data_IF_542441039188
#
_entry.id   IF_542441039188
#
_cell.length_a   1.000
_cell.length_b   1.000
_cell.length_c   1.000
_cell.angle_alpha   90.00
_cell.angle_beta   90.00
_cell.angle_gamma   90.00
#
_symmetry.space_group_name_H-M   'P 1'
#
loop_
_entity.id
_entity.type
_entity.pdbx_description
1 polymer ?
#
# COMPACT_ATOMS: atom_id res chain seq x y z
N UNK A 1 -13.84 -18.54 8.98
CA UNK A 1 -13.82 -16.89 8.66
C UNK A 1 -12.43 -16.75 7.44
N UNK A 2 -13.48 -16.02 6.96
CA UNK A 2 -12.87 -15.62 5.51
C UNK A 2 -11.84 -15.03 6.39
N UNK A 3 -10.19 -15.04 5.67
CA UNK A 3 -8.94 -14.25 5.93
C UNK A 3 -8.82 -13.41 4.48
N UNK A 4 -9.21 -11.92 4.90
CA UNK A 4 -8.32 -10.97 4.20
C UNK A 4 -6.96 -10.19 4.17
N UNK A 5 -6.20 -9.71 3.45
CA UNK A 5 -5.04 -9.27 3.05
C UNK A 5 -5.35 -7.70 2.56
N UNK A 6 -5.63 -6.76 3.21
CA UNK A 6 -5.42 -5.18 2.71
C UNK A 6 -4.18 -4.92 2.37
N UNK A 7 -3.91 -4.55 0.98
CA UNK A 7 -3.04 -4.45 0.08
C UNK A 7 -2.33 -2.88 0.51
N UNK A 8 -3.43 -1.94 1.15
CA UNK A 8 -2.62 -0.62 1.24
C UNK A 8 -3.75 0.15 2.62
N UNK A 9 -3.26 0.10 3.48
CA UNK A 9 -3.57 0.62 4.77
C UNK A 9 -2.64 1.71 5.92
N UNK A 10 -2.89 2.77 6.25
CA UNK A 10 -1.85 3.43 7.37
C UNK A 10 -2.14 3.44 8.17
N UNK A 11 -1.53 2.20 9.12
CA UNK A 11 -1.53 1.47 10.70
C UNK A 11 -1.55 2.74 11.55
N UNK A 12 0.19 3.29 11.27
CA UNK A 12 0.43 4.04 12.07
C UNK A 12 -0.54 6.01 12.15
N UNK A 13 -1.60 6.24 11.70
CA UNK A 13 -2.43 6.86 11.73
C UNK A 13 -3.64 6.50 12.62
N UNK A 14 -3.72 5.30 12.86
CA UNK A 14 -5.13 4.24 13.41
C UNK A 14 -4.67 3.72 14.75
N UNK A 15 -5.38 3.54 15.59
CA UNK A 15 -5.41 3.15 16.95
C UNK A 15 -5.81 2.06 17.17
N UNK A 16 -5.09 1.20 18.29
CA UNK A 16 -5.29 -0.45 19.10
C UNK A 16 -6.55 -1.18 18.43
N UNK A 17 -7.54 -0.37 18.55
CA UNK A 17 -8.95 -0.95 18.82
C UNK A 17 -9.26 -1.36 17.37
N UNK A 18 -8.81 -0.75 16.27
CA UNK A 18 -8.38 -0.78 14.78
C UNK A 18 -8.20 -2.28 14.75
N UNK A 19 -7.15 -2.55 15.18
CA UNK A 19 -6.16 -4.08 14.81
C UNK A 19 -7.30 -4.91 15.55
N UNK A 20 -7.82 -4.69 16.68
CA UNK A 20 -9.27 -5.77 17.55
C UNK A 20 -10.00 -5.94 16.37
N UNK A 21 -10.40 -4.98 15.94
CA UNK A 21 -11.91 -4.92 15.21
C UNK A 21 -11.07 -5.61 13.20
N UNK A 22 -10.24 -5.34 13.23
CA UNK A 22 -9.61 -5.66 11.97
C UNK A 22 -9.38 -7.47 12.20
N UNK A 23 -8.97 -8.01 12.88
CA UNK A 23 -8.35 -9.07 13.65
C UNK A 23 -9.69 -10.25 13.24
N UNK A 24 -10.84 -9.32 14.44
CA UNK A 24 -12.27 -10.11 14.62
C UNK A 24 -12.80 -9.78 13.26
N UNK A 25 -12.73 -8.81 12.40
CA UNK A 25 -13.29 -9.72 11.24
C UNK A 25 -12.60 -10.04 10.01
N UNK A 26 -11.14 -10.95 10.62
CA UNK A 26 -10.56 -11.76 9.45
C UNK A 26 -9.74 -10.79 8.79
N UNK A 27 -9.04 -9.92 8.92
CA UNK A 27 -8.22 -8.98 8.29
C UNK A 27 -6.90 -9.61 9.42
N UNK A 28 -6.20 -10.50 8.48
CA UNK A 28 -5.11 -11.00 8.83
C UNK A 28 -3.56 -10.58 8.50
N UNK A 29 -3.72 -10.06 7.27
CA UNK A 29 -2.33 -9.34 6.56
C UNK A 29 -2.54 -7.89 6.24
N UNK A 30 -1.73 -7.22 6.51
CA UNK A 30 -1.10 -5.58 5.83
C UNK A 30 -0.32 -5.23 5.41
N UNK A 31 -0.59 -4.31 4.17
CA UNK A 31 0.60 -3.63 4.33
C UNK A 31 0.42 -1.74 3.98
N UNK A 32 1.91 -1.51 4.81
CA UNK A 32 1.60 -0.14 5.05
C UNK A 32 2.67 1.04 4.38
N UNK A 33 1.90 1.55 2.95
CA UNK A 33 2.99 2.21 2.57
C UNK A 33 3.49 3.64 3.39
N UNK A 34 4.71 3.73 2.65
CA UNK A 34 5.42 4.79 3.56
C UNK A 34 4.60 6.06 2.63
N UNK A 35 4.15 7.62 3.83
CA UNK A 35 3.19 7.97 4.13
C UNK A 35 3.55 9.32 4.34
N UNK A 36 3.09 10.64 4.29
CA UNK A 36 3.23 11.91 4.45
C UNK A 36 3.19 12.00 5.75
N UNK A 37 1.94 11.34 6.59
CA UNK A 37 1.33 11.89 8.04
C UNK A 37 0.55 13.43 8.04
N UNK A 38 0.55 14.14 7.05
CA UNK A 38 -0.94 15.26 7.69
C UNK A 38 0.28 16.62 7.46
N UNK A 39 1.80 16.53 7.95
CA UNK A 39 2.19 17.58 8.08
C UNK A 39 3.49 16.92 7.06
N UNK A 40 4.08 18.20 6.62
CA UNK A 40 5.95 18.11 6.00
C UNK A 40 6.67 18.31 7.12
N UNK A 41 7.64 16.93 6.66
CA UNK A 41 8.50 16.66 7.52
C UNK A 41 9.43 17.63 7.45
N UNK A 42 10.44 18.04 8.34
CA UNK A 42 11.31 19.26 8.28
C UNK A 42 12.65 18.82 8.65
N UNK A 43 13.20 17.51 8.45
CA UNK A 43 14.11 16.93 8.51
C UNK A 43 15.18 15.44 8.29
N UNK A 44 16.16 15.33 7.86
CA UNK A 44 16.24 13.75 7.04
C UNK A 44 15.66 12.76 8.41
N UNK A 45 16.01 13.41 10.05
CA UNK A 45 15.96 12.61 11.35
C UNK A 45 14.74 12.09 10.69
N UNK A 46 13.57 13.00 11.19
CA UNK A 46 11.94 12.49 10.85
C UNK A 46 11.83 11.18 10.15
N UNK A 47 12.49 11.29 9.33
CA UNK A 47 12.11 10.19 7.91
C UNK A 47 12.69 8.83 8.63
N UNK A 48 13.56 9.13 9.27
CA UNK A 48 14.59 8.27 9.94
C UNK A 48 13.72 7.74 10.95
N UNK A 49 12.81 8.52 11.78
CA UNK A 49 12.20 8.06 12.94
C UNK A 49 10.55 6.74 12.35
N UNK A 50 10.03 7.55 11.49
CA UNK A 50 9.06 7.40 10.58
C UNK A 50 9.73 6.05 9.86
N UNK A 51 10.50 5.60 9.12
CA UNK A 51 10.90 4.35 8.71
C UNK A 51 11.01 3.25 9.65
N UNK A 52 12.25 3.67 10.62
CA UNK A 52 12.56 2.73 11.43
C UNK A 52 10.85 2.18 12.01
N UNK A 53 9.72 3.00 12.59
CA UNK A 53 8.32 2.56 13.28
C UNK A 53 7.54 1.42 12.05
N UNK A 54 7.78 2.20 10.81
CA UNK A 54 7.27 1.53 9.95
C UNK A 54 7.63 -0.31 9.91
N UNK A 55 9.22 -0.02 9.96
CA UNK A 55 9.78 -2.12 9.93
C UNK A 55 10.19 -2.12 11.22
N UNK A 56 9.57 -1.69 12.50
CA UNK A 56 10.20 -2.03 13.93
C UNK A 56 8.73 -2.29 14.68
N UNK A 57 8.29 -0.79 14.66
CA UNK A 57 7.26 -0.19 15.87
C UNK A 57 5.80 -1.34 15.35
N UNK A 58 5.61 -1.04 14.03
CA UNK A 58 3.96 -1.26 13.72
C UNK A 58 3.72 -2.96 13.61
N UNK A 59 4.86 -3.95 12.81
CA UNK A 59 5.01 -5.11 13.03
C UNK A 59 5.08 -5.19 13.90
N UNK A 60 5.77 -4.94 15.15
CA UNK A 60 5.41 -5.42 16.66
C UNK A 60 3.97 -5.29 17.14
N UNK A 61 3.28 -3.84 16.97
CA UNK A 61 2.05 -3.81 17.43
C UNK A 61 1.38 -4.22 16.59
N UNK A 62 0.94 -4.65 15.44
CA UNK A 62 0.20 -5.45 14.74
C UNK A 62 0.11 -7.01 15.22
N UNK A 63 1.12 -7.95 15.70
CA UNK A 63 1.64 -9.09 16.14
C UNK A 63 1.04 -9.12 16.86
N UNK A 64 0.20 -8.34 18.31
CA UNK A 64 -0.24 -8.37 19.68
C UNK A 64 -1.53 -9.31 19.04
N UNK A 65 -1.97 -8.67 17.60
CA UNK A 65 -3.73 -8.90 17.22
C UNK A 65 -3.62 -10.33 16.24
N UNK A 66 -2.24 -10.74 15.88
CA UNK A 66 -2.88 -11.35 15.29
C UNK A 66 -2.83 -11.03 13.79
N UNK A 67 -2.18 -10.28 13.36
CA UNK A 67 -2.32 -9.68 12.23
C UNK A 67 -0.68 -9.22 11.54
N UNK A 68 -0.61 -9.69 10.23
CA UNK A 68 0.83 -9.56 9.99
C UNK A 68 0.80 -8.16 8.87
N UNK A 69 1.90 -7.47 9.77
CA UNK A 69 2.23 -6.05 9.12
C UNK A 69 3.52 -6.09 8.22
N UNK A 70 3.16 -5.89 7.19
CA UNK A 70 4.65 -5.77 6.04
C UNK A 70 4.18 -3.87 5.44
N UNK A 71 5.50 -3.68 5.02
CA UNK A 71 5.32 -2.20 4.75
C UNK A 71 5.91 -2.26 3.79
N UNK A 72 5.67 -0.70 2.79
CA UNK A 72 6.89 -0.04 1.23
C UNK A 72 7.60 1.31 2.35
N UNK A 73 8.58 1.02 1.82
CA UNK A 73 9.33 2.17 2.02
C UNK A 73 9.78 3.61 0.37
N UNK A 74 9.35 4.66 0.83
CA UNK A 74 9.72 5.36 -0.05
C UNK A 74 9.89 7.04 0.21
N UNK A 75 9.77 8.07 -0.61
CA UNK A 75 9.38 9.85 -0.28
C UNK A 75 8.35 9.39 -0.97
N UNK A 76 7.29 10.10 -0.51
CA UNK A 76 5.86 10.05 -0.71
C UNK A 76 6.01 11.09 -2.21
N UNK A 77 5.04 11.40 -3.03
CA UNK A 77 4.93 12.29 -4.18
C UNK A 77 4.41 13.97 -3.18
N UNK A 78 3.70 13.80 -2.14
CA UNK A 78 3.63 15.26 -1.85
C UNK A 78 4.63 15.58 -1.15
N UNK A 79 6.00 15.07 -0.42
CA UNK A 79 7.44 15.38 -0.21
C UNK A 79 7.91 15.53 -1.19
N UNK A 80 7.98 14.94 -2.41
CA UNK A 80 8.73 15.21 -2.83
C UNK A 80 9.46 16.38 -3.60
N UNK A 81 8.92 17.29 -3.51
CA UNK A 81 8.84 19.07 -4.15
C UNK A 81 9.52 20.04 -2.74
N UNK A 82 9.96 18.81 -1.81
CA UNK A 82 10.88 19.37 -0.63
C UNK A 82 12.59 19.43 -1.26
N UNK A 83 12.91 20.60 -2.42
CA UNK A 83 14.55 19.96 -2.71
C UNK A 83 15.27 20.33 -1.47
N UNK A 84 15.26 20.78 -0.26
CA UNK A 84 16.40 20.65 0.28
C UNK A 84 16.47 19.40 1.22
N UNK A 85 15.60 18.90 0.84
CA UNK A 85 15.26 17.01 1.94
C UNK A 85 15.46 16.08 0.97
N UNK A 86 14.82 16.09 -0.13
CA UNK A 86 14.55 14.70 -1.21
C UNK A 86 15.98 14.27 -1.67
N UNK A 87 16.62 14.62 -1.92
CA UNK A 87 18.22 13.96 -2.10
C UNK A 87 18.49 13.26 -0.91
N UNK A 88 18.67 13.66 0.13
CA UNK A 88 19.68 13.14 1.11
C UNK A 88 18.09 12.02 1.68
N UNK A 89 16.99 12.32 1.81
CA UNK A 89 16.25 11.52 1.76
C UNK A 89 16.12 10.31 0.85
N UNK A 90 16.39 10.40 -0.18
CA UNK A 90 16.16 9.20 -1.61
C UNK A 90 17.47 8.67 -1.28
N UNK A 91 18.76 9.42 -0.49
CA UNK A 91 20.15 8.46 -0.57
C UNK A 91 19.71 7.71 0.82
N UNK A 92 18.98 8.30 1.89
CA UNK A 92 18.27 7.24 2.61
C UNK A 92 17.86 5.97 2.33
N UNK A 93 16.87 5.74 1.78
CA UNK A 93 16.15 4.74 1.10
C UNK A 93 16.42 3.00 1.23
N UNK A 94 17.84 3.23 0.29
CA UNK A 94 18.64 2.10 0.71
C UNK A 94 18.52 0.95 1.96
N UNK A 95 19.38 2.03 2.33
CA UNK A 95 19.18 1.31 4.26
C UNK A 95 18.13 0.81 4.89
N UNK A 96 16.88 1.20 4.25
CA UNK A 96 15.57 0.68 4.75
C UNK A 96 14.83 -0.51 3.63
N UNK A 97 14.89 -0.03 2.21
CA UNK A 97 14.60 -1.14 1.44
C UNK A 97 14.97 -2.56 1.40
N UNK A 98 16.16 -2.47 2.59
CA UNK A 98 17.12 -4.17 2.84
C UNK A 98 16.27 -4.59 3.72
N UNK A 99 15.50 -3.84 4.48
CA UNK A 99 14.90 -4.88 5.95
C UNK A 99 14.11 -5.64 5.71
N UNK A 100 13.97 -6.34 6.63
CA UNK A 100 12.71 -7.44 6.69
C UNK A 100 11.24 -6.71 6.64
N UNK A 101 10.54 -7.65 6.64
CA UNK A 101 9.08 -6.90 6.34
C UNK A 101 8.79 -5.67 5.07
N UNK A 102 9.84 -5.64 4.64
CA UNK A 102 9.67 -4.39 3.64
C UNK A 102 9.65 -4.99 2.08
N UNK A 103 8.33 -5.07 1.23
CA UNK A 103 7.53 -5.86 0.45
C UNK A 103 7.56 -5.01 -0.73
N UNK A 104 7.59 -3.50 -0.86
CA UNK A 104 8.07 -3.01 -1.94
C UNK A 104 8.31 -1.53 -1.93
N UNK A 105 8.43 -1.23 -2.66
CA UNK A 105 9.06 0.63 -2.95
C UNK A 105 7.86 1.29 -3.13
N UNK A 106 7.04 2.06 -2.48
CA UNK A 106 5.91 2.75 -2.02
C UNK A 106 5.49 4.16 -1.00
N UNK A 107 4.75 4.94 -1.21
CA UNK A 107 3.79 5.55 -2.17
C UNK A 107 5.21 6.29 -3.06
N UNK A 108 5.30 6.08 -4.68
CA UNK A 108 5.68 6.57 -5.31
C UNK A 108 4.70 7.28 -5.89
N UNK A 109 5.23 8.02 -6.88
CA UNK A 109 4.11 8.82 -8.41
C UNK A 109 3.70 10.48 -8.12
N UNK A 110 2.61 11.19 -8.18
CA UNK A 110 2.45 12.12 -8.07
C UNK A 110 1.08 12.62 -7.45
N UNK A 111 1.25 13.82 -6.41
CA UNK A 111 0.25 14.22 -6.40
C UNK A 111 -0.04 15.74 -7.58
N UNK A 112 0.75 16.38 -7.52
CA UNK A 112 0.74 17.48 -8.12
C UNK A 112 1.01 17.69 -9.57
N UNK A 113 1.48 16.78 -10.27
CA UNK A 113 2.86 16.41 -11.70
C UNK A 113 3.46 17.61 -11.96
N UNK A 114 4.32 17.66 -10.74
CA UNK A 114 5.61 18.73 -11.18
C UNK A 114 7.23 17.93 -11.72
N UNK A 115 7.85 18.64 -11.74
CA UNK A 115 9.12 17.96 -12.51
C UNK A 115 9.89 17.37 -11.12
N UNK A 116 9.61 17.75 -10.24
CA UNK A 116 10.18 17.15 -8.80
C UNK A 116 9.73 16.01 -8.37
N UNK A 117 8.55 15.94 -8.46
CA UNK A 117 7.82 14.83 -8.71
C UNK A 117 8.59 13.62 -9.86
N UNK A 118 8.50 13.96 -11.16
CA UNK A 118 9.13 13.38 -12.50
C UNK A 118 10.76 12.59 -11.64
N UNK A 119 11.67 13.62 -11.21
CA UNK A 119 12.73 13.20 -10.99
C UNK A 119 12.42 11.78 -9.59
N UNK A 120 11.71 12.52 -8.37
CA UNK A 120 12.10 11.59 -7.30
C UNK A 120 11.54 10.25 -7.76
N UNK A 121 10.16 9.93 -8.11
CA UNK A 121 9.46 9.23 -8.91
C UNK A 121 10.48 7.95 -9.77
N UNK A 122 11.14 8.82 -10.62
CA UNK A 122 12.36 7.57 -11.68
C UNK A 122 13.11 7.32 -10.57
N UNK A 123 13.92 7.92 -9.59
CA UNK A 123 14.95 7.56 -9.20
C UNK A 123 14.34 6.45 -8.11
N UNK A 124 13.16 6.73 -7.58
CA UNK A 124 12.71 5.66 -6.75
C UNK A 124 12.30 4.36 -7.67
N UNK A 125 12.07 4.22 -9.05
CA UNK A 125 11.79 3.28 -9.94
C UNK A 125 12.86 2.57 -9.86
N UNK A 126 14.17 3.22 -9.93
CA UNK A 126 15.57 2.67 -10.44
C UNK A 126 15.79 2.32 -9.35
N UNK A 127 15.68 2.19 -7.83
CA UNK A 127 16.04 1.56 -6.79
C UNK A 127 14.90 0.40 -6.14
N UNK A 128 13.89 0.35 -7.10
CA UNK A 128 12.91 -1.15 -7.11
C UNK A 128 13.14 -1.60 -7.69
N UNK A 129 14.01 -1.51 -9.14
CA UNK A 129 14.56 -2.70 -10.00
C UNK A 129 15.92 -3.22 -9.23
N UNK A 130 16.75 -2.36 -8.71
CA UNK A 130 18.49 -2.58 -8.05
C UNK A 130 17.99 -3.39 -6.86
N UNK A 131 16.89 -2.99 -5.90
CA UNK A 131 16.66 -4.02 -4.79
C UNK A 131 15.91 -4.78 -5.55
N UNK A 132 15.09 -5.65 -6.70
CA UNK A 132 14.37 -6.26 -7.24
C UNK A 132 12.79 -6.11 -5.99
N UNK A 133 12.16 -5.44 -5.96
CA UNK A 133 11.07 -5.24 -5.41
C UNK A 133 10.00 -4.74 -6.13
N UNK A 134 8.75 -5.04 -5.99
CA UNK A 134 7.85 -4.49 -6.57
C UNK A 134 8.02 -2.59 -6.46
N UNK A 135 6.69 -1.60 -7.35
CA UNK A 135 6.71 -1.04 -6.82
C UNK A 135 5.07 -0.59 -6.64
N UNK A 136 4.52 0.56 -6.04
CA UNK A 136 3.32 1.02 -5.47
C UNK A 136 3.27 2.19 -5.68
N UNK A 137 2.57 3.01 -6.81
CA UNK A 137 2.48 3.82 -7.26
C UNK A 137 0.76 4.66 -7.23
N UNK A 138 1.20 5.70 -6.64
CA UNK A 138 -0.02 6.52 -6.26
C UNK A 138 -0.34 7.28 -7.61
N UNK A 139 -1.80 8.12 -7.48
CA UNK A 139 -1.54 8.71 -8.97
C UNK A 139 -3.32 9.64 -7.74
N UNK A 140 -2.49 10.70 -8.85
CA UNK A 140 -3.03 12.39 -8.07
C UNK A 140 -4.59 12.39 -8.18
N UNK A 141 -5.14 13.12 -7.23
CA UNK A 141 -6.55 13.07 -7.04
C UNK A 141 -7.22 13.80 -7.99
N UNK A 142 -6.45 15.18 -8.44
CA UNK A 142 -6.94 15.93 -9.16
C UNK A 142 -5.73 15.43 -11.47
N UNK A 143 -6.55 15.45 -11.96
CA UNK A 143 -6.51 15.63 -13.48
C UNK A 143 -5.65 13.98 -13.42
N UNK A 144 -7.03 12.84 -12.67
CA UNK A 144 -6.16 11.87 -12.52
C UNK A 144 -6.26 10.81 -14.11
N UNK A 145 -6.84 11.36 -15.08
CA UNK A 145 -6.26 10.38 -16.34
C UNK A 145 -5.00 10.62 -16.60
N UNK A 146 -4.68 12.23 -16.74
CA UNK A 146 -3.41 13.20 -17.14
C UNK A 146 -2.01 12.45 -15.75
N UNK A 147 -2.63 11.85 -14.96
CA UNK A 147 -1.43 11.74 -13.95
C UNK A 147 -1.58 10.25 -13.63
N UNK A 148 -2.44 9.39 -14.30
CA UNK A 148 -2.59 7.99 -14.50
C UNK A 148 -1.60 7.85 -15.71
N UNK A 149 -1.80 8.58 -17.21
CA UNK A 149 -0.72 8.24 -18.44
C UNK A 149 0.45 8.57 -18.04
N UNK A 150 0.50 9.96 -17.58
CA UNK A 150 2.24 10.19 -16.98
C UNK A 150 3.00 9.07 -16.18
N UNK A 151 2.45 8.57 -14.93
CA UNK A 151 2.40 7.03 -14.11
C UNK A 151 3.30 6.74 -15.11
N UNK A 152 2.06 5.63 -15.95
CA UNK A 152 2.53 4.36 -17.12
C UNK A 152 3.54 5.14 -17.92
N UNK A 153 3.78 5.99 -18.39
CA UNK A 153 5.14 6.77 -19.19
C UNK A 153 6.30 6.56 -18.52
N UNK A 154 6.27 7.43 -16.98
CA UNK A 154 7.56 6.91 -16.49
C UNK A 154 7.73 5.33 -15.51
N UNK A 155 6.90 4.68 -15.76
CA UNK A 155 7.10 3.32 -15.95
C UNK A 155 7.40 2.26 -16.93
N UNK A 156 7.35 2.49 -17.83
CA UNK A 156 7.71 2.41 -19.19
C UNK A 156 9.16 2.51 -19.16
N UNK A 157 9.48 4.11 -19.52
CA UNK A 157 10.72 4.64 -19.49
C UNK A 157 11.71 4.34 -18.64
N UNK A 158 11.42 3.83 -17.11
CA UNK A 158 12.35 3.09 -16.14
C UNK A 158 13.01 1.83 -16.41
N UNK A 159 12.13 0.82 -17.45
CA UNK A 159 12.27 -0.41 -17.57
C UNK A 159 11.95 -1.60 -16.73
N UNK A 160 11.25 -0.62 -15.83
CA UNK A 160 10.50 -1.66 -14.66
C UNK A 160 9.54 -2.75 -14.98
N UNK A 161 9.61 -3.54 -14.80
CA UNK A 161 8.73 -4.93 -15.50
C UNK A 161 7.17 -4.60 -15.25
N UNK A 162 6.14 -4.02 -16.10
CA UNK A 162 5.29 -4.09 -15.68
C UNK A 162 4.28 -4.43 -14.51
N UNK A 163 4.53 -6.18 -14.30
CA UNK A 163 4.01 -7.16 -14.06
C UNK A 163 5.06 -6.87 -12.21
N UNK A 164 5.60 -6.41 -11.93
CA UNK A 164 6.24 -5.50 -10.72
C UNK A 164 5.58 -4.52 -9.80
N UNK A 165 4.87 -3.62 -11.03
CA UNK A 165 3.91 -2.63 -10.58
C UNK A 165 2.25 -2.77 -10.34
N UNK A 166 2.14 -2.04 -9.31
CA UNK A 166 0.86 -1.61 -8.92
C UNK A 166 0.41 -0.18 -9.16
N UNK A 167 -0.60 0.18 -10.07
CA UNK A 167 -0.77 1.69 -10.21
C UNK A 167 -2.13 1.27 -9.43
N UNK A 168 -2.00 2.53 -8.25
CA UNK A 168 -3.24 2.21 -7.25
C UNK A 168 -4.13 3.37 -7.48
N UNK A 169 -5.36 3.79 -6.94
CA UNK A 169 -6.21 4.51 -6.41
C UNK A 169 -7.04 4.78 -8.28
N UNK A 170 -7.30 3.49 -8.92
CA UNK A 170 -7.91 3.56 -9.75
C UNK A 170 -9.71 3.78 -10.08
N UNK A 171 -9.97 4.09 -10.85
CA UNK A 171 -11.53 4.15 -11.14
C UNK A 171 -11.87 3.90 -12.69
N UNK A 172 -13.12 3.76 -12.90
CA UNK A 172 -13.92 3.83 -14.10
C UNK A 172 -13.01 4.02 -15.08
N UNK A 173 -12.43 5.30 -15.37
CA UNK A 173 -12.10 6.22 -16.29
C UNK A 173 -10.31 5.61 -16.35
N UNK A 174 -9.77 4.95 -15.56
CA UNK A 174 -8.33 5.04 -15.35
C UNK A 174 -7.92 3.01 -15.62
N UNK A 175 -9.19 2.55 -15.29
CA UNK A 175 -8.78 0.73 -15.94
C UNK A 175 -8.41 0.45 -16.94
N UNK A 176 -9.46 1.05 -18.03
CA UNK A 176 -9.12 0.65 -19.37
C UNK A 176 -7.38 0.65 -19.93
N UNK A 177 -6.67 2.04 -19.38
CA UNK A 177 -5.76 2.18 -20.12
C UNK A 177 -4.42 1.76 -18.82
N UNK A 178 -4.97 1.24 -17.59
CA UNK A 178 -4.21 0.79 -16.62
C UNK A 178 -3.75 -0.78 -17.11
N UNK A 179 -5.07 -1.63 -17.64
CA UNK A 179 -5.27 -3.06 -17.67
C UNK A 179 -4.20 -3.39 -19.03
N UNK A 180 -4.57 -1.97 -19.63
CA UNK A 180 -3.70 -2.33 -21.41
C UNK A 180 -1.83 -2.40 -20.68
N UNK A 181 -1.56 -1.71 -20.12
CA UNK A 181 -0.16 -1.26 -19.78
C UNK A 181 0.55 -2.71 -19.15
N UNK A 182 -0.24 -3.59 -18.58
CA UNK A 182 0.36 -5.16 -17.92
C UNK A 182 0.40 -4.86 -16.45
N UNK A 183 0.53 -3.22 -15.88
CA UNK A 183 0.76 -3.24 -14.70
C UNK A 183 -0.97 -3.57 -13.69
N UNK A 184 -0.14 -3.56 -12.38
CA UNK A 184 -1.44 -4.26 -11.55
C UNK A 184 -2.54 -3.27 -10.88
N UNK A 185 -3.70 -3.18 -11.04
CA UNK A 185 -4.74 -2.11 -10.92
C UNK A 185 -4.99 -2.73 -9.42
N UNK A 186 -5.11 -1.13 -8.54
CA UNK A 186 -5.17 -0.76 -6.94
C UNK A 186 -6.37 -0.25 -7.10
N UNK A 187 -7.28 -0.12 -5.84
CA UNK A 187 -8.06 0.03 -6.03
C UNK A 187 -8.60 0.56 -3.85
N UNK A 188 -8.41 1.99 -3.85
CA UNK A 188 -9.24 2.24 -2.76
C UNK A 188 -10.43 2.51 -2.50
N UNK A 189 -11.09 1.58 -1.27
CA UNK A 189 -12.13 2.23 -0.71
C UNK A 189 -12.63 3.15 0.20
N UNK A 190 -12.71 4.44 -0.33
CA UNK A 190 -11.91 5.51 0.66
C UNK A 190 -13.09 6.49 0.39
N UNK A 191 -14.43 7.04 1.34
CA UNK A 191 -15.56 7.91 1.13
C UNK A 191 -14.64 8.99 0.97
N UNK A 192 -16.16 9.75 0.11
CA UNK A 192 -15.42 11.11 -0.34
C UNK A 192 -14.74 11.40 -1.61
N UNK A 193 -13.41 10.61 -1.54
CA UNK A 193 -12.30 10.98 -2.75
C UNK A 193 -11.98 10.29 -3.35
N UNK A 194 -12.09 8.95 -2.99
CA UNK A 194 -12.23 7.94 -4.22
C UNK A 194 -13.34 6.82 -4.23
N UNK A 195 -13.58 5.72 -4.02
CA UNK A 195 -14.69 4.92 -4.46
C UNK A 195 -15.25 4.35 -3.11
N UNK A 196 -16.41 4.39 -3.75
CA UNK A 196 -17.55 3.18 -2.25
C UNK A 196 -17.13 1.72 -2.22
N UNK A 197 -18.26 0.96 -1.68
CA UNK A 197 -17.92 -0.43 -2.20
C UNK A 197 -18.82 -1.36 -3.03
N UNK A 198 -19.83 -0.04 -3.38
CA UNK A 198 -20.75 -0.61 -4.64
C UNK A 198 -19.80 -0.15 -5.74
N UNK A 199 -19.46 0.93 -6.15
CA UNK A 199 -18.88 0.89 -7.50
C UNK A 199 -17.73 0.03 -7.66
N UNK A 200 -17.24 -0.26 -6.34
CA UNK A 200 -15.84 -1.47 -6.35
C UNK A 200 -16.23 -3.05 -6.96
N UNK A 201 -17.10 -3.26 -6.21
CA UNK A 201 -17.79 -4.29 -6.86
C UNK A 201 -18.82 -4.63 -8.10
N UNK A 202 -19.15 -3.14 -9.06
CA UNK A 202 -19.57 -2.84 -10.37
C UNK A 202 -18.36 -3.41 -10.90
N UNK A 203 -17.09 -2.50 -10.80
CA UNK A 203 -16.21 -2.52 -11.34
C UNK A 203 -15.37 -4.01 -11.30
N UNK A 204 -15.42 -4.64 -10.55
CA UNK A 204 -14.96 -6.29 -10.38
C UNK A 204 -16.16 -7.00 -11.33
N UNK A 205 -17.62 -6.65 -11.26
CA UNK A 205 -18.10 -7.11 -12.07
C UNK A 205 -17.67 -6.77 -13.87
N UNK A 206 -17.88 -5.77 -13.89
CA UNK A 206 -17.36 -5.68 -15.48
C UNK A 206 -16.26 -5.78 -16.27
N UNK A 207 -14.89 -5.50 -15.51
CA UNK A 207 -13.75 -6.20 -15.94
C UNK A 207 -13.32 -7.53 -15.02
N UNK A 208 -13.79 -8.08 -13.94
CA UNK A 208 -13.22 -9.23 -13.75
C UNK A 208 -12.57 -9.06 -12.32
N UNK A 209 -11.57 -9.84 -11.61
CA UNK A 209 -10.79 -10.55 -10.18
C UNK A 209 -9.52 -10.27 -10.37
N UNK A 210 -9.00 -10.45 -11.52
CA UNK A 210 -7.58 -10.78 -12.00
C UNK A 210 -6.77 -10.00 -11.84
N UNK A 211 -5.28 -9.58 -10.65
CA UNK A 211 -4.85 -8.72 -11.24
C UNK A 211 -5.20 -7.34 -10.90
N UNK A 212 -6.32 -7.70 -9.58
CA UNK A 212 -7.03 -6.34 -8.73
C UNK A 212 -6.58 -6.47 -7.34
N UNK A 213 -6.14 -5.40 -6.84
CA UNK A 213 -5.90 -4.92 -5.24
C UNK A 213 -6.60 -3.98 -5.10
N UNK A 214 -7.96 -4.89 -3.60
CA UNK A 214 -8.95 -3.86 -3.62
C UNK A 214 -8.13 -3.64 -1.60
N UNK A 215 -8.31 -2.64 -1.38
CA UNK A 215 -7.49 -1.97 -0.35
C UNK A 215 -8.76 -0.61 0.43
N UNK A 216 -8.34 -0.75 1.51
CA UNK A 216 -8.62 0.68 2.67
C UNK A 216 -8.39 1.79 2.52
N UNK A 217 -7.05 2.16 2.19
CA UNK A 217 -6.10 3.15 2.40
C UNK A 217 -7.00 4.20 3.31
N UNK A 218 -7.19 3.09 4.60
CA UNK A 218 -7.86 3.92 5.88
C UNK A 218 -6.62 4.77 6.59
N UNK A 219 -6.43 5.94 7.18
CA UNK A 219 -5.58 6.94 7.20
C UNK A 219 -6.50 7.43 8.50
N UNK A 220 -5.61 8.76 8.92
CA UNK A 220 -6.39 9.68 9.69
C UNK A 220 -7.97 10.48 9.19
N UNK A 221 -7.92 10.10 8.05
CA UNK A 221 -8.98 11.26 7.54
C UNK A 221 -10.26 9.96 7.67
N UNK A 222 -11.35 10.47 7.47
CA UNK A 222 -12.98 9.86 7.54
C UNK A 222 -12.83 8.44 7.02
N UNK A 223 -12.05 7.16 7.28
CA UNK A 223 -11.72 6.09 6.19
C UNK A 223 -12.33 5.10 7.35
N UNK A 224 -12.81 3.69 7.09
CA UNK A 224 -13.02 2.55 7.83
C UNK A 224 -12.01 1.64 7.40
N UNK A 225 -11.28 1.48 8.19
CA UNK A 225 -10.17 0.07 8.10
C UNK A 225 -11.02 -1.55 7.83
N UNK A 226 -12.39 -1.98 7.93
CA UNK A 226 -13.22 -2.56 7.48
C UNK A 226 -13.68 -2.37 5.95
N UNK A 227 -13.10 -1.76 5.19
CA UNK A 227 -13.65 -1.70 3.86
C UNK A 227 -13.46 -2.96 2.98
N UNK A 228 -12.78 -3.62 3.23
CA UNK A 228 -12.24 -4.86 2.54
C UNK A 228 -13.20 -5.86 2.60
N UNK A 229 -13.17 -6.11 4.44
CA UNK A 229 -14.70 -6.87 4.74
C UNK A 229 -15.73 -6.55 4.10
N UNK A 230 -16.51 -5.65 3.91
CA UNK A 230 -17.67 -4.79 3.05
C UNK A 230 -17.47 -4.74 1.92
N UNK A 231 -16.29 -4.73 1.27
CA UNK A 231 -16.64 -5.25 0.02
C UNK A 231 -16.18 -6.60 -0.34
N UNK A 232 -15.92 -7.95 0.19
CA UNK A 232 -15.95 -8.96 0.31
C UNK A 232 -17.93 -9.42 0.59
N UNK A 233 -18.33 -8.66 1.25
CA UNK A 233 -20.07 -8.56 1.77
C UNK A 233 -20.75 -8.77 0.71
N UNK A 234 -20.51 -7.32 -0.03
CA UNK A 234 -20.98 -6.89 -1.05
C UNK A 234 -20.73 -7.91 -2.56
N UNK A 235 -19.72 -8.47 -2.36
CA UNK A 235 -19.18 -9.32 -3.41
C UNK A 235 -20.22 -10.33 -3.47
N UNK A 236 -20.62 -11.19 -2.42
CA UNK A 236 -21.48 -12.35 -2.17
C UNK A 236 -22.62 -12.01 -2.70
N UNK A 237 -22.91 -11.16 -2.13
CA UNK A 237 -24.04 -10.37 -2.39
C UNK A 237 -24.68 -10.22 -3.86
N UNK A 238 -23.39 -9.79 -4.95
CA UNK A 238 -23.64 -10.06 -5.77
C UNK A 238 -23.55 -11.34 -6.72
N UNK A 239 -23.23 -12.02 -6.26
CA UNK A 239 -23.11 -13.16 -6.78
C UNK A 239 -21.67 -13.74 -7.34
N UNK A 240 -20.87 -13.42 -6.55
CA UNK A 240 -19.56 -13.46 -6.84
C UNK A 240 -19.28 -14.91 -5.81
N UNK A 241 -18.34 -15.95 -6.83
CA UNK A 241 -18.20 -17.26 -6.01
C UNK A 241 -17.22 -16.61 -4.60
N UNK A 242 -16.64 -17.81 -3.51
CA UNK A 242 -15.99 -17.60 -1.82
C UNK A 242 -14.74 -17.74 -3.04
N UNK A 243 -14.27 -18.19 -4.13
CA UNK A 243 -12.94 -18.30 -5.23
C UNK A 243 -12.76 -16.66 -5.65
N UNK A 244 -13.35 -16.29 -6.06
CA UNK A 244 -13.51 -14.70 -7.00
C UNK A 244 -13.22 -13.58 -5.51
N UNK A 245 -13.51 -13.81 -4.28
CA UNK A 245 -13.69 -13.04 -2.66
C UNK A 245 -12.29 -13.51 -2.74
N UNK A 246 -11.66 -14.83 -2.55
CA UNK A 246 -10.47 -15.10 -1.99
C UNK A 246 -9.19 -14.64 -2.91
N UNK A 247 -9.07 -14.64 -4.54
CA UNK A 247 -8.90 -14.32 -5.40
C UNK A 247 -8.38 -12.33 -5.14
N UNK A 248 -9.14 -11.70 -5.04
CA UNK A 248 -9.37 -10.62 -4.54
C UNK A 248 -8.79 -10.09 -3.55
N UNK A 249 -9.14 -10.62 -2.66
CA UNK A 249 -8.93 -10.15 -1.30
C UNK A 249 -7.52 -10.85 -0.60
N UNK A 250 -7.10 -12.08 -1.23
CA UNK A 250 -6.14 -12.88 -0.50
C UNK A 250 -4.84 -13.23 -1.74
N UNK A 251 -5.72 -14.21 -2.96
CA UNK A 251 -4.68 -14.21 -3.55
C UNK A 251 -3.58 -13.51 -4.28
N UNK A 252 -4.29 -12.12 -5.05
CA UNK A 252 -3.81 -10.86 -5.58
C UNK A 252 -2.85 -10.22 -4.74
N UNK A 253 -3.53 -9.90 -3.52
CA UNK A 253 -2.15 -9.11 -2.76
C UNK A 253 -1.02 -10.12 -2.52
N UNK A 254 -1.19 -11.42 -2.45
CA UNK A 254 -0.06 -12.42 -1.71
C UNK A 254 0.84 -12.18 -3.16
N UNK A 255 0.16 -12.54 -4.16
CA UNK A 255 1.09 -13.13 -5.32
C UNK A 255 1.65 -11.36 -5.94
N UNK A 256 1.90 -10.47 -5.62
CA UNK A 256 1.90 -8.96 -5.67
C UNK A 256 3.25 -8.94 -4.77
N UNK A 257 2.53 -9.04 -4.05
CA UNK A 257 3.87 -9.16 -3.09
C UNK A 257 4.88 -10.01 -2.84
N UNK A 258 4.99 -10.83 -2.85
CA UNK A 258 5.55 -12.56 -2.91
C UNK A 258 6.44 -11.91 -3.83
N UNK A 259 6.69 -11.18 -5.45
CA UNK A 259 7.59 -11.10 -5.76
C UNK A 259 8.63 -10.03 -5.41
N UNK A 260 8.40 -9.69 -4.15
CA UNK A 260 9.47 -9.55 -3.15
C UNK A 260 10.70 -10.68 -2.71
N UNK A 261 10.36 -11.47 -2.70
CA UNK A 261 10.94 -12.81 -1.64
C UNK A 261 11.17 -12.66 -0.36
N UNK A 262 10.13 -11.39 0.42
CA UNK A 262 9.60 -10.96 1.71
C UNK A 262 8.63 -11.00 2.35
N UNK A 263 7.52 -11.06 1.51
CA UNK A 263 6.49 -11.75 2.23
C UNK A 263 6.09 -12.87 2.85
N UNK A 264 6.44 -12.53 4.59
CA UNK A 264 5.69 -13.94 5.37
C UNK A 264 4.28 -13.91 5.55
N UNK A 265 3.69 -15.10 5.69
CA UNK A 265 2.68 -14.85 5.91
C UNK A 265 2.05 -16.18 7.21
N UNK A 266 3.13 -16.28 7.37
CA UNK A 266 3.41 -17.67 8.43
C UNK A 266 2.19 -17.47 9.99
N UNK A 267 1.91 -17.85 10.48
CA UNK A 267 1.12 -17.45 11.70
C UNK A 267 1.58 -17.95 13.02
N UNK A 268 2.55 -18.68 12.72
CA UNK A 268 3.25 -19.28 13.54
C UNK A 268 3.92 -18.81 14.54
N UNK A 269 4.33 -17.79 14.37
CA UNK A 269 5.08 -17.01 15.44
C UNK A 269 3.74 -16.37 16.44
N UNK A 270 3.65 -17.12 17.74
CA UNK A 270 2.66 -16.64 18.84
C UNK A 270 2.96 -14.90 18.78
N UNK A 271 1.70 -13.97 18.77
CA UNK A 271 1.99 -12.39 18.96
C UNK A 271 2.87 -12.49 20.28
N UNK A 272 3.76 -12.07 20.31
CA UNK A 272 4.37 -11.50 21.42
C UNK A 272 3.59 -10.90 22.83
N UNK A 273 3.89 -11.53 23.68
CA UNK A 273 2.54 -11.18 24.82
C UNK A 273 3.23 -9.51 25.36
N UNK A 274 2.35 -8.85 25.70
CA UNK A 274 2.52 -7.70 25.92
C UNK A 274 2.44 -7.63 27.35
N UNK A 275 3.81 -8.01 27.77
CA UNK A 275 3.75 -7.76 29.53
C UNK A 275 4.22 -7.13 30.01
N UNK A 276 3.83 -5.98 30.75
CA UNK A 276 3.97 -4.50 31.24
C UNK A 276 4.23 -3.41 30.15
N UNK A 277 4.61 -2.16 30.66
CA UNK A 277 4.47 -0.99 30.26
C UNK A 277 5.36 -0.44 28.90
N UNK A 278 6.35 -1.26 29.17
CA UNK A 278 7.67 -0.91 28.10
C UNK A 278 8.00 -1.98 26.77
N UNK A 279 7.32 -1.50 25.61
CA UNK A 279 7.77 -1.46 24.41
C UNK A 279 9.68 -2.00 24.62
N UNK A 280 10.54 -1.41 25.09
CA UNK A 280 11.86 -1.21 25.19
C UNK A 280 11.75 -2.42 25.91
N UNK A 281 11.54 -3.24 26.53
CA UNK A 281 11.87 -4.54 27.20
C UNK A 281 12.56 -5.63 26.03
N UNK A 282 12.37 -5.44 24.59
CA UNK A 282 12.79 -6.38 24.03
C UNK A 282 14.14 -5.82 23.66
N UNK A 283 14.83 -6.63 24.38
CA UNK A 283 16.67 -6.35 24.13
C UNK A 283 17.09 -7.73 23.81
#
# INVERSE_FOLDING_TARGET
>A
MRRIFDPHIHMSSRTTDDYERMAAAGITAVVEPAFWTGQPRTSVGSFVDYFASLVGWEPFRASQFGVRHHCTIALNPKEANDIGLRDDVLALLPRYLEKDGVVAVGEVGYDSLTPEEDHVFAAQLALAIDHRLPAMVHTPHRDKAVGTQRSLDVVRESGIDAGMVVIDHNNEFTVPVVRDSGCWLGFSVYPDTKMDEVRMVALLSEYGTERMLVNSAADWGRSDPLKTVRVAELMAAAGFTEDDIDLVLWRNPVEFYAQSGRLDLDSSSPGATFEGNSVLRGG
#
